data_IF_242906014944
#
_entry.id   IF_242906014944
#
_cell.length_a   1.000
_cell.length_b   1.000
_cell.length_c   1.000
_cell.angle_alpha   90.00
_cell.angle_beta   90.00
_cell.angle_gamma   90.00
#
_symmetry.space_group_name_H-M   'P 1'
#
loop_
_entity.id
_entity.type
_entity.pdbx_description
1 polymer ?
#
# COMPACT_ATOMS: atom_id res chain seq x y z
N UNK A 1 -18.72 -10.75 1.34
CA UNK A 1 -17.09 -10.94 1.16
C UNK A 1 -16.87 -12.41 1.88
N UNK A 2 -16.91 -13.37 0.96
CA UNK A 2 -16.16 -14.41 2.21
C UNK A 2 -14.86 -15.42 1.67
N UNK A 3 -14.13 -14.44 0.91
CA UNK A 3 -12.29 -14.93 0.75
C UNK A 3 -11.97 -13.58 0.90
N UNK A 4 -12.40 -12.87 1.61
CA UNK A 4 -11.03 -11.72 1.95
C UNK A 4 -10.03 -12.06 3.10
N UNK A 5 -8.66 -11.87 2.48
CA UNK A 5 -7.63 -12.41 2.93
C UNK A 5 -6.36 -11.71 3.26
N UNK A 6 -5.27 -11.64 3.67
CA UNK A 6 -3.90 -10.62 3.96
C UNK A 6 -3.25 -10.22 2.65
N UNK A 7 -3.53 -11.45 1.85
CA UNK A 7 -3.21 -10.87 0.29
C UNK A 7 -4.21 -9.86 -0.27
N UNK A 8 -5.22 -9.78 0.35
CA UNK A 8 -6.07 -8.59 -0.44
C UNK A 8 -6.25 -7.19 0.50
N UNK A 9 -6.13 -7.23 1.50
CA UNK A 9 -5.27 -6.34 2.37
C UNK A 9 -3.83 -5.71 2.15
N UNK A 10 -2.89 -6.23 1.13
CA UNK A 10 -1.42 -5.54 0.80
C UNK A 10 -2.02 -5.20 -0.18
N UNK A 11 -3.16 -5.50 -1.51
CA UNK A 11 -3.55 -4.84 -2.47
C UNK A 11 -4.19 -3.85 -2.37
N UNK A 12 -4.92 -3.69 -1.49
CA UNK A 12 -6.22 -2.62 -0.77
C UNK A 12 -5.19 -1.57 -0.66
N UNK A 13 -4.26 -1.96 0.45
CA UNK A 13 -3.26 -0.77 0.87
C UNK A 13 -2.81 0.14 -0.39
N UNK A 14 -2.30 -0.81 -1.57
CA UNK A 14 -0.97 -0.38 -2.31
C UNK A 14 -2.47 0.63 -3.01
N UNK A 15 -3.22 -0.15 -3.63
CA UNK A 15 -4.48 0.88 -4.38
C UNK A 15 -5.11 2.26 -3.69
N UNK A 16 -5.51 2.18 -2.00
CA UNK A 16 -5.60 3.34 -1.71
C UNK A 16 -4.32 4.45 -1.57
N UNK A 17 -2.87 3.32 -1.87
CA UNK A 17 -2.04 5.03 -1.95
C UNK A 17 -2.12 5.65 -3.41
N UNK A 18 -2.54 4.64 -4.26
CA UNK A 18 -2.63 5.89 -5.57
C UNK A 18 -4.12 6.28 -5.49
N UNK A 19 -4.78 5.64 -5.51
CA UNK A 19 -6.18 6.05 -5.70
C UNK A 19 -6.79 7.44 -4.84
N UNK A 20 -6.39 7.24 -3.48
CA UNK A 20 -6.86 8.40 -2.44
C UNK A 20 -5.92 9.67 -2.87
N UNK A 21 -5.08 9.83 -3.28
CA UNK A 21 -4.09 10.78 -3.52
C UNK A 21 -5.08 11.81 -4.45
N UNK A 22 -5.26 11.40 -5.46
CA UNK A 22 -5.79 12.32 -6.97
C UNK A 22 -7.39 12.19 -7.66
N UNK A 23 -7.61 10.62 -7.06
CA UNK A 23 -8.72 10.01 -7.37
C UNK A 23 -8.51 9.25 -9.04
N UNK A 24 -7.46 9.24 -9.61
CA UNK A 24 -7.18 8.47 -10.20
C UNK A 24 -6.58 7.25 -10.19
N UNK A 25 -6.32 6.20 -10.91
CA UNK A 25 -4.64 5.24 -11.08
C UNK A 25 -3.98 5.25 -12.56
N UNK A 26 -3.04 5.69 -12.91
CA UNK A 26 -2.53 5.65 -13.90
C UNK A 26 -1.73 3.96 -14.31
N UNK A 27 -1.23 4.28 -15.41
CA UNK A 27 -0.60 2.50 -15.79
C UNK A 27 0.78 2.66 -15.36
N UNK A 28 1.44 3.41 -14.82
CA UNK A 28 2.53 3.59 -14.32
C UNK A 28 2.58 2.68 -12.81
N UNK A 29 1.51 3.75 -11.69
CA UNK A 29 1.13 2.95 -10.81
C UNK A 29 0.58 1.92 -10.40
N UNK A 30 -0.01 1.25 -11.68
CA UNK A 30 -0.61 -0.25 -11.80
C UNK A 30 0.52 -1.19 -11.75
N UNK A 31 1.50 -0.80 -12.78
CA UNK A 31 2.44 -1.44 -12.84
C UNK A 31 3.50 -1.83 -11.43
N UNK A 32 3.83 -0.50 -11.00
CA UNK A 32 4.31 -0.53 -9.34
C UNK A 32 3.66 -1.37 -8.78
N UNK A 33 2.30 -1.65 -8.53
CA UNK A 33 1.84 -1.82 -7.42
C UNK A 33 1.75 -3.52 -7.85
N UNK A 34 1.63 -4.03 -9.10
CA UNK A 34 1.62 -5.20 -9.52
C UNK A 34 3.42 -6.10 -9.34
N UNK A 35 4.27 -5.09 -10.07
CA UNK A 35 5.50 -5.45 -9.41
C UNK A 35 5.49 -5.59 -8.25
N UNK A 36 5.78 -4.62 -7.22
CA UNK A 36 5.30 -4.59 -5.31
C UNK A 36 4.88 -6.44 -5.04
N UNK A 37 3.56 -6.29 -5.96
CA UNK A 37 2.74 -7.46 -5.28
C UNK A 37 3.53 -9.33 -5.56
N UNK A 38 4.47 -8.91 -6.96
CA UNK A 38 5.61 -9.87 -7.20
C UNK A 38 6.65 -10.04 -5.98
N UNK A 39 6.96 -8.87 -5.40
CA UNK A 39 8.20 -9.23 -5.18
C UNK A 39 7.91 -9.64 -3.37
N UNK A 40 6.47 -9.35 -3.30
CA UNK A 40 6.19 -9.76 -1.73
C UNK A 40 5.22 -10.94 -1.54
N UNK A 41 4.45 -11.33 -2.90
CA UNK A 41 3.80 -12.79 -2.62
C UNK A 41 4.24 -13.38 -4.22
N UNK A 42 5.58 -13.62 -4.49
CA UNK A 42 6.11 -14.43 -5.61
C UNK A 42 5.67 -15.61 -6.05
N UNK A 43 4.72 -16.51 -4.93
CA UNK A 43 3.61 -17.64 -5.34
C UNK A 43 2.43 -17.03 -5.90
N UNK A 44 2.25 -16.16 -5.94
CA UNK A 44 0.69 -15.37 -7.00
C UNK A 44 0.87 -14.87 -8.23
N UNK A 45 0.17 -15.96 -8.77
CA UNK A 45 -0.22 -15.78 -10.26
C UNK A 45 -0.77 -14.75 -10.94
N UNK A 46 -0.29 -14.32 -11.90
CA UNK A 46 -0.78 -13.05 -12.80
C UNK A 46 -2.66 -13.27 -12.84
N UNK A 47 -3.26 -13.90 -12.53
CA UNK A 47 -4.92 -14.63 -13.06
C UNK A 47 -5.21 -14.45 -11.85
N UNK A 48 -4.44 -14.48 -10.43
CA UNK A 48 -4.25 -14.88 -9.19
C UNK A 48 -4.76 -13.14 -8.59
N UNK A 49 -3.59 -12.29 -8.97
CA UNK A 49 -3.25 -11.16 -8.69
C UNK A 49 -4.57 -10.55 -9.29
N UNK A 50 -4.86 -10.74 -10.66
CA UNK A 50 -5.89 -9.52 -11.47
C UNK A 50 -7.44 -10.09 -10.49
N UNK A 51 -7.19 -11.38 -10.23
CA UNK A 51 -8.75 -11.66 -9.16
C UNK A 51 -8.79 -11.06 -8.09
N UNK A 52 -7.63 -11.06 -7.00
CA UNK A 52 -8.21 -10.12 -5.70
C UNK A 52 -7.88 -8.70 -6.51
N UNK A 53 -7.33 -8.28 -7.32
CA UNK A 53 -7.33 -6.95 -7.60
C UNK A 53 -8.82 -6.22 -7.84
N UNK A 54 -9.40 -6.90 -8.88
CA UNK A 54 -10.61 -6.95 -9.29
C UNK A 54 -11.52 -7.07 -7.90
N UNK A 55 -11.52 -7.85 -6.75
CA UNK A 55 -12.39 -7.57 -6.06
C UNK A 55 -12.06 -6.61 -4.64
N UNK A 56 -10.61 -6.38 -4.36
CA UNK A 56 -9.99 -4.54 -4.33
C UNK A 56 -11.26 -3.80 -4.62
N UNK A 57 -11.12 -4.08 -5.67
CA UNK A 57 -11.64 -2.59 -6.48
C UNK A 57 -13.50 -2.41 -6.12
N UNK A 58 -14.28 -3.28 -6.10
CA UNK A 58 -14.94 -3.82 -5.98
C UNK A 58 -15.46 -3.46 -4.61
N UNK A 59 -14.61 -3.97 -3.44
CA UNK A 59 -14.84 -3.50 -2.26
C UNK A 59 -15.02 -1.84 -2.04
N UNK A 60 -13.54 -1.28 -2.57
CA UNK A 60 -13.39 0.15 -2.67
C UNK A 60 -14.69 0.57 -3.30
N UNK A 61 -14.85 0.51 -4.30
CA UNK A 61 -16.28 1.19 -4.68
C UNK A 61 -17.33 0.92 -3.91
N UNK A 62 -17.48 -0.46 -3.29
CA UNK A 62 -18.90 -0.34 -2.20
C UNK A 62 -18.98 0.41 -0.63
N UNK A 63 -17.65 0.91 -0.47
CA UNK A 63 -17.27 1.32 0.57
C UNK A 63 -17.63 3.10 0.60
N UNK A 64 -18.04 3.38 -0.89
CA UNK A 64 -18.74 4.82 -1.50
C UNK A 64 -18.01 5.91 -0.71
N UNK A 65 -17.48 6.42 0.38
CA UNK A 65 -16.66 7.29 1.01
C UNK A 65 -15.10 7.36 1.61
N UNK A 66 -14.79 8.55 1.64
CA UNK A 66 -13.21 8.48 1.97
C UNK A 66 -12.72 7.89 2.72
N UNK A 67 -13.68 8.04 4.28
CA UNK A 67 -13.18 7.83 5.36
C UNK A 67 -13.84 6.50 5.66
N UNK A 68 -14.49 5.79 4.91
CA UNK A 68 -14.68 4.38 5.46
C UNK A 68 -13.57 3.49 4.20
N UNK A 69 -13.20 4.23 3.54
CA UNK A 69 -11.70 3.57 2.56
C UNK A 69 -10.70 3.81 3.23
N UNK A 70 -10.49 5.31 3.83
CA UNK A 70 -9.28 5.16 5.04
C UNK A 70 -9.19 4.43 5.98
N UNK A 71 -10.46 3.69 6.88
CA UNK A 71 -10.90 3.00 7.92
C UNK A 71 -10.64 1.56 7.57
N UNK A 72 -10.84 0.98 6.10
CA UNK A 72 -10.35 -0.51 5.59
C UNK A 72 -9.04 -0.14 5.26
N UNK A 73 -8.03 1.00 4.96
CA UNK A 73 -6.84 1.31 4.93
C UNK A 73 -6.17 0.76 6.59
N UNK A 74 -6.78 1.21 7.18
CA UNK A 74 -5.88 1.18 9.01
C UNK A 74 -5.91 -0.17 9.05
N UNK A 75 -7.27 -0.62 8.42
CA UNK A 75 -7.68 -2.09 9.13
C UNK A 75 -6.27 -3.30 8.44
N UNK A 76 -6.56 -2.76 7.29
CA UNK A 76 -5.61 -4.03 6.21
C UNK A 76 -4.48 -3.36 6.61
N UNK A 77 -3.76 -2.41 7.05
CA UNK A 77 -2.28 -2.67 7.73
C UNK A 77 -2.17 -3.38 9.23
N UNK A 78 -2.94 -3.07 9.99
CA UNK A 78 -3.15 -4.13 11.04
C UNK A 78 -3.35 -5.37 10.36
N UNK A 79 -3.77 -5.81 9.70
CA UNK A 79 -3.99 -7.10 9.53
C UNK A 79 -2.74 -7.71 8.47
N UNK A 80 -1.95 -6.93 8.10
CA UNK A 80 -0.60 -6.80 7.40
C UNK A 80 0.52 -7.22 9.03
N UNK A 81 0.49 -6.67 10.01
CA UNK A 81 1.34 -6.81 10.75
C UNK A 81 1.45 -8.87 11.23
N UNK A 82 0.34 -8.83 11.51
CA UNK A 82 0.08 -10.54 11.97
C UNK A 82 0.71 -11.57 10.61
N UNK A 83 0.80 -10.76 9.21
CA UNK A 83 1.43 -11.85 7.76
C UNK A 83 2.85 -11.51 8.12
N UNK A 84 3.69 -10.21 8.23
CA UNK A 84 4.83 -9.82 8.00
C UNK A 84 5.09 -9.22 9.10
N UNK A 85 6.07 -10.46 10.14
CA UNK A 85 6.77 -10.76 11.41
C UNK A 85 8.10 -10.42 11.86
N UNK A 86 8.42 -9.92 10.89
CA UNK A 86 10.23 -9.25 10.71
C UNK A 86 10.11 -8.02 10.48
N UNK A 87 11.06 -7.22 11.09
CA UNK A 87 11.32 -5.39 10.75
C UNK A 87 11.55 -5.53 9.17
N UNK A 88 12.09 -6.22 8.64
CA UNK A 88 12.90 -6.41 7.39
C UNK A 88 11.02 -6.47 6.35
N UNK A 89 10.39 -7.59 6.74
CA UNK A 89 9.19 -7.52 5.78
C UNK A 89 8.32 -6.19 5.71
N UNK A 90 8.36 -5.86 6.97
CA UNK A 90 7.21 -4.60 7.70
C UNK A 90 7.70 -3.41 6.76
N UNK A 91 9.38 -3.36 6.49
CA UNK A 91 10.43 -2.45 6.02
C UNK A 91 9.82 -1.99 4.37
N UNK A 92 10.13 -3.73 3.94
CA UNK A 92 9.20 -3.53 2.45
C UNK A 92 7.92 -3.15 2.22
N UNK A 93 6.93 -3.47 3.39
CA UNK A 93 5.77 -2.91 2.93
C UNK A 93 5.16 -1.35 2.65
N UNK A 94 6.10 -0.77 3.62
CA UNK A 94 6.70 0.50 3.69
C UNK A 94 7.18 0.76 2.45
N UNK A 95 8.48 0.97 2.22
CA UNK A 95 9.26 0.78 1.22
C UNK A 95 8.18 0.88 -0.20
N UNK A 96 7.21 -0.05 -0.66
CA UNK A 96 6.60 -0.53 -1.60
C UNK A 96 5.81 0.93 -1.85
N UNK A 97 4.58 1.18 -0.36
CA UNK A 97 3.79 1.94 -0.86
C UNK A 97 4.34 3.09 -1.35
N UNK A 98 5.83 3.78 -0.64
CA UNK A 98 6.45 4.89 -0.83
C UNK A 98 7.08 4.79 -2.43
N UNK A 99 7.33 3.66 -3.00
CA UNK A 99 7.02 3.52 -4.36
C UNK A 99 5.96 3.62 -5.41
N UNK A 100 5.25 3.16 -4.65
CA UNK A 100 3.42 3.25 -5.79
C UNK A 100 3.31 5.16 -5.80
N UNK A 101 3.38 5.80 -4.81
CA UNK A 101 3.49 7.01 -4.69
C UNK A 101 4.65 7.56 -5.35
N UNK A 102 5.57 7.36 -5.92
CA UNK A 102 6.87 7.60 -6.46
C UNK A 102 6.77 7.80 -7.77
N UNK A 103 5.44 6.59 -8.20
CA UNK A 103 5.23 6.40 -9.63
C UNK A 103 4.88 8.22 -10.71
N UNK A 104 4.13 8.52 -9.66
CA UNK A 104 3.60 9.96 -10.13
C UNK A 104 4.65 11.30 -9.70
N UNK A 105 4.77 11.97 -10.74
CA UNK A 105 5.80 13.17 -11.11
C UNK A 105 5.91 13.99 -9.67
N UNK A 106 4.71 13.79 -8.77
CA UNK A 106 4.82 14.67 -7.68
C UNK A 106 3.52 13.96 -6.27
N UNK A 107 4.71 14.02 -5.26
CA UNK A 107 3.97 13.03 -3.72
C UNK A 107 3.10 14.00 -3.05
N UNK A 108 1.72 14.36 -3.35
CA UNK A 108 0.60 14.66 -2.41
C UNK A 108 0.73 14.58 -0.97
N UNK A 109 0.32 15.21 -0.36
CA UNK A 109 0.16 15.55 1.11
C UNK A 109 -0.38 14.20 1.43
N UNK A 110 -1.68 13.75 1.25
CA UNK A 110 -2.87 12.55 1.58
C UNK A 110 -1.58 11.39 1.08
N UNK A 111 -0.96 10.99 0.27
CA UNK A 111 -0.25 9.80 0.47
C UNK A 111 0.95 9.80 1.19
N UNK A 112 1.39 11.16 1.48
CA UNK A 112 2.39 11.30 2.58
C UNK A 112 1.70 10.77 3.93
N UNK A 113 0.63 11.75 4.23
CA UNK A 113 -0.51 11.02 5.34
C UNK A 113 -0.30 9.48 5.30
N UNK A 114 -0.70 8.29 4.55
CA UNK A 114 -0.80 7.23 4.47
C UNK A 114 0.56 6.43 4.62
N UNK A 115 1.58 7.39 3.87
CA UNK A 115 2.62 6.39 4.44
C UNK A 115 3.35 6.34 5.62
N UNK A 116 3.07 7.58 6.38
CA UNK A 116 3.34 7.98 7.74
C UNK A 116 2.24 6.55 9.08
N UNK A 117 1.10 6.65 8.50
CA UNK A 117 0.18 6.04 8.81
C UNK A 117 0.75 4.55 9.05
N UNK A 118 0.95 3.96 7.50
CA UNK A 118 1.24 2.38 7.28
C UNK A 118 2.68 2.81 8.36
N UNK A 119 3.73 3.82 8.20
CA UNK A 119 4.97 3.39 9.75
C UNK A 119 4.45 3.52 10.98
N UNK A 120 3.34 4.18 11.07
CA UNK A 120 2.69 3.77 12.46
C UNK A 120 2.61 2.11 13.09
N UNK A 121 1.52 2.42 12.00
CA UNK A 121 0.43 0.82 11.80
C UNK A 121 1.81 -0.36 12.14
N UNK A 122 2.77 -0.71 11.11
CA UNK A 122 3.49 -1.64 11.11
C UNK A 122 4.84 -1.69 12.22
N UNK A 123 4.52 -0.42 13.38
CA UNK A 123 5.15 -0.55 14.36
C UNK A 123 7.13 0.04 13.73
N UNK A 124 6.94 0.88 13.00
CA UNK A 124 8.48 1.30 11.91
C UNK A 124 8.39 2.38 12.18
N UNK A 125 8.31 3.23 13.29
CA UNK A 125 8.06 4.85 13.12
C UNK A 125 9.71 5.14 13.99
N UNK A 126 10.42 3.97 14.28
CA UNK A 126 12.01 4.40 14.81
C UNK A 126 12.90 3.85 14.34
N UNK A 127 12.55 2.88 13.56
CA UNK A 127 13.30 2.07 12.63
C UNK A 127 13.12 2.22 10.91
N UNK A 128 12.87 3.62 10.39
CA UNK A 128 12.69 4.19 9.12
C UNK A 128 12.49 5.45 9.42
N UNK A 129 13.35 6.02 8.67
CA UNK A 129 13.29 7.77 7.98
C UNK A 129 12.52 7.95 6.78
N UNK A 130 11.78 8.85 6.73
CA UNK A 130 10.80 9.20 5.89
C UNK A 130 11.74 10.39 5.19
N UNK A 131 12.36 10.51 3.79
CA UNK A 131 12.90 11.98 3.32
C UNK A 131 11.83 11.94 2.01
N UNK A 132 11.37 13.20 2.72
CA UNK A 132 10.27 13.89 1.28
C UNK A 132 11.43 14.75 0.65
N UNK A 133 11.68 14.52 -0.89
CA UNK A 133 12.05 16.06 -1.79
C UNK A 133 10.70 16.27 -2.69
N UNK A 134 11.07 17.50 -3.30
CA UNK A 134 9.90 17.83 -4.01
C UNK A 134 9.03 16.82 -5.46
N UNK A 135 10.09 15.75 -5.56
CA UNK A 135 9.37 14.68 -6.63
C UNK A 135 10.16 12.92 -6.00
N UNK A 136 10.46 13.05 -4.74
CA UNK A 136 10.68 11.98 -4.40
C UNK A 136 10.36 11.83 -3.12
N UNK A 137 10.41 10.35 -2.53
CA UNK A 137 10.19 10.18 -1.21
C UNK A 137 11.30 8.75 -0.93
N UNK A 138 12.11 8.79 0.08
CA UNK A 138 12.97 7.72 0.43
C UNK A 138 12.96 7.62 1.91
N UNK A 139 12.79 6.23 1.84
CA UNK A 139 12.73 5.21 2.90
C UNK A 139 14.30 4.79 3.67
N UNK A 140 14.60 5.15 4.68
CA UNK A 140 16.07 4.58 4.68
C UNK A 140 15.56 3.66 6.05
N UNK A 141 16.12 2.73 6.10
CA UNK A 141 16.21 1.57 7.50
C UNK A 141 16.94 2.37 8.53
N UNK A 142 16.85 2.18 9.39
CA UNK A 142 17.78 2.58 10.66
C UNK A 142 18.85 1.30 11.94
N UNK A 143 18.06 0.23 11.35
CA UNK A 143 18.31 -1.48 11.83
C UNK A 143 19.21 -2.18 10.90
#
# INVERSE_FOLDING_TARGET
>A
MANWSQHHDLVYAFVCVSFLADGEVDESEKEAMRGNVKVMLPDVSDDAYNAMEAEVIDKFIDLGDEAARTNQYGASLEALKDMFTSDDDRYKVVKNLAYIARADDFIHDNEMAMIEQAVSTLDMTDKVNLVKTDSSLFVDPTF
#
